data_IF_025045171174
#
_entry.id   IF_025045171174
#
_cell.length_a   1.000
_cell.length_b   1.000
_cell.length_c   1.000
_cell.angle_alpha   90.00
_cell.angle_beta   90.00
_cell.angle_gamma   90.00
#
_symmetry.space_group_name_H-M   'P 1'
#
loop_
_entity.id
_entity.type
_entity.pdbx_description
1 polymer ?
#
# COMPACT_ATOMS: atom_id res chain seq x y z
N UNK A 1 57.43 -43.15 -0.81
CA UNK A 1 56.84 -43.54 -1.94
C UNK A 1 55.67 -43.05 -1.58
N UNK A 2 54.77 -42.53 -2.44
CA UNK A 2 53.92 -41.48 -2.10
C UNK A 2 52.98 -42.17 -2.01
N UNK A 3 52.15 -41.20 -0.89
CA UNK A 3 50.99 -41.59 -0.44
C UNK A 3 50.15 -40.73 -1.06
N UNK A 4 48.67 -41.41 -1.44
CA UNK A 4 47.83 -40.71 -2.31
C UNK A 4 47.33 -38.74 -1.72
N UNK A 5 47.31 -37.96 -2.22
CA UNK A 5 46.51 -36.70 -1.92
C UNK A 5 45.36 -36.93 -1.15
N UNK A 6 44.84 -36.86 -0.01
CA UNK A 6 43.22 -36.54 -0.02
C UNK A 6 42.19 -35.48 -0.63
N UNK A 7 41.46 -35.84 -1.06
CA UNK A 7 40.23 -35.09 -1.28
C UNK A 7 39.89 -33.38 -0.57
N UNK A 8 39.91 -32.90 -0.86
CA UNK A 8 39.91 -31.83 -0.10
C UNK A 8 38.38 -31.15 -0.56
N UNK A 9 37.36 -32.03 0.42
CA UNK A 9 35.93 -31.38 -0.08
C UNK A 9 35.78 -29.88 0.39
N UNK A 10 35.47 -29.04 -0.41
CA UNK A 10 34.66 -27.87 -0.17
C UNK A 10 33.55 -28.02 0.83
N UNK A 11 34.12 -27.34 2.01
CA UNK A 11 32.98 -27.01 2.73
C UNK A 11 31.99 -26.24 2.56
N UNK A 12 30.58 -26.76 2.90
CA UNK A 12 29.40 -25.55 2.80
C UNK A 12 29.34 -24.28 3.03
N UNK A 13 29.38 -23.31 1.59
CA UNK A 13 29.62 -22.01 0.93
C UNK A 13 28.55 -21.18 2.80
N UNK A 14 29.22 -20.66 3.37
CA UNK A 14 27.86 -19.82 4.16
C UNK A 14 27.46 -19.15 3.24
N UNK A 15 26.03 -19.47 4.17
CA UNK A 15 24.73 -19.23 4.13
C UNK A 15 24.65 -17.72 3.37
N UNK A 16 25.10 -16.31 2.79
CA UNK A 16 24.58 -15.41 2.95
C UNK A 16 23.25 -14.93 3.35
N UNK A 17 23.30 -14.65 4.82
CA UNK A 17 22.29 -14.25 5.82
C UNK A 17 22.35 -12.79 6.35
N UNK A 18 22.03 -12.04 5.04
CA UNK A 18 21.42 -10.64 5.23
C UNK A 18 19.82 -10.63 6.36
N UNK A 19 20.27 -9.30 6.93
CA UNK A 19 19.18 -9.24 7.83
C UNK A 19 17.44 -9.24 7.17
N UNK A 20 17.24 -10.33 7.63
CA UNK A 20 15.61 -10.24 7.49
C UNK A 20 14.45 -8.66 7.87
N UNK A 21 14.34 -7.87 6.75
CA UNK A 21 13.48 -6.90 7.25
C UNK A 21 12.08 -7.59 7.83
N UNK A 22 11.71 -7.57 9.03
CA UNK A 22 10.62 -7.78 9.59
C UNK A 22 9.48 -6.84 8.98
N UNK A 23 8.99 -6.55 8.15
CA UNK A 23 8.15 -5.43 8.18
C UNK A 23 6.55 -6.14 8.15
N UNK A 24 6.02 -5.75 8.97
CA UNK A 24 4.34 -6.46 9.25
C UNK A 24 4.00 -7.74 9.32
N UNK A 25 5.26 -8.41 9.50
CA UNK A 25 5.83 -10.06 9.13
C UNK A 25 4.80 -11.02 9.82
N UNK A 26 5.45 -10.33 11.55
CA UNK A 26 4.74 -11.56 12.57
C UNK A 26 3.33 -11.45 12.67
N UNK A 27 2.71 -10.21 12.50
CA UNK A 27 1.23 -9.93 13.25
C UNK A 27 -0.09 -10.37 12.59
N UNK A 28 0.52 -11.04 11.17
CA UNK A 28 -0.67 -11.37 10.01
C UNK A 28 -0.82 -12.55 9.73
N UNK A 29 0.54 -13.05 9.93
CA UNK A 29 1.00 -14.49 9.39
C UNK A 29 0.29 -15.62 10.63
N UNK A 30 -0.01 -15.47 11.51
CA UNK A 30 -0.58 -15.76 12.97
C UNK A 30 -2.21 -16.25 12.55
N UNK A 31 -2.90 -15.46 11.96
CA UNK A 31 -4.24 -14.88 12.29
C UNK A 31 -4.77 -16.54 11.45
N UNK A 32 -5.79 -17.37 11.35
CA UNK A 32 -6.31 -18.64 10.64
C UNK A 32 -7.19 -17.12 10.01
N UNK A 33 -8.04 -17.72 8.36
CA UNK A 33 -8.80 -17.32 7.85
C UNK A 33 -10.35 -17.54 7.95
N UNK A 34 -11.39 -16.45 8.38
CA UNK A 34 -12.63 -16.70 8.85
C UNK A 34 -13.08 -17.51 7.64
N UNK A 35 -14.15 -18.14 8.41
CA UNK A 35 -15.14 -19.18 7.78
C UNK A 35 -16.05 -18.20 7.09
N UNK A 36 -17.20 -18.72 6.01
CA UNK A 36 -18.77 -18.04 5.52
C UNK A 36 -19.28 -17.57 7.00
N UNK A 37 -19.37 -18.49 7.82
CA UNK A 37 -20.20 -18.43 9.13
C UNK A 37 -19.61 -17.65 10.36
N UNK A 38 -18.51 -17.20 9.92
CA UNK A 38 -18.20 -16.24 11.02
C UNK A 38 -18.38 -14.80 10.53
N UNK A 39 -17.75 -14.72 8.88
CA UNK A 39 -17.89 -13.88 8.51
C UNK A 39 -19.59 -13.13 8.38
N UNK A 40 -20.17 -13.96 8.63
CA UNK A 40 -21.68 -13.67 8.85
C UNK A 40 -22.04 -12.66 9.59
N UNK A 41 -21.33 -13.38 10.75
CA UNK A 41 -21.54 -12.89 12.24
C UNK A 41 -20.49 -11.42 12.60
N UNK A 42 -19.54 -11.11 11.77
CA UNK A 42 -19.04 -9.94 11.09
C UNK A 42 -19.74 -8.91 11.02
N UNK A 43 -19.85 -7.92 11.90
CA UNK A 43 -20.29 -6.58 11.32
C UNK A 43 -20.12 -5.87 10.21
N UNK A 44 -19.07 -6.23 9.55
CA UNK A 44 -18.54 -5.46 8.21
C UNK A 44 -19.06 -6.54 7.44
N UNK A 45 -18.50 -7.67 7.08
CA UNK A 45 -18.46 -8.24 6.22
C UNK A 45 -20.06 -8.80 6.24
N UNK A 46 -20.65 -8.94 7.18
CA UNK A 46 -22.06 -9.26 7.40
C UNK A 46 -22.97 -8.39 6.28
N UNK A 47 -22.60 -7.12 6.28
CA UNK A 47 -23.14 -6.05 4.93
C UNK A 47 -23.02 -6.90 3.80
N UNK A 48 -22.36 -7.92 3.16
CA UNK A 48 -21.45 -8.44 1.93
C UNK A 48 -23.21 -9.12 1.58
N UNK A 49 -23.79 -10.00 2.51
CA UNK A 49 -24.54 -11.02 2.60
C UNK A 49 -26.51 -10.08 2.35
N UNK A 50 -26.28 -9.54 3.26
CA UNK A 50 -27.25 -8.49 3.21
C UNK A 50 -27.30 -7.46 2.25
N UNK A 51 -26.32 -7.30 1.41
CA UNK A 51 -26.53 -6.46 0.24
C UNK A 51 -26.44 -7.64 -1.02
N UNK A 52 -26.36 -8.77 -1.07
CA UNK A 52 -26.77 -9.83 -2.13
C UNK A 52 -28.00 -10.26 -2.09
N UNK A 53 -28.62 -10.30 -0.70
CA UNK A 53 -30.10 -10.53 -0.85
C UNK A 53 -30.95 -9.90 -1.04
N UNK A 54 -30.22 -8.21 -0.96
CA UNK A 54 -31.25 -7.35 -1.72
C UNK A 54 -30.89 -6.81 -3.24
N UNK A 55 -30.00 -7.32 -3.96
CA UNK A 55 -29.48 -7.76 -4.87
C UNK A 55 -30.75 -8.90 -5.87
N UNK A 56 -30.60 -10.08 -5.16
CA UNK A 56 -31.60 -10.80 -5.49
C UNK A 56 -32.99 -10.81 -5.45
N UNK A 57 -33.29 -10.27 -4.37
CA UNK A 57 -35.23 -9.45 -4.36
C UNK A 57 -35.21 -8.54 -5.33
N UNK A 58 -34.14 -7.68 -6.12
CA UNK A 58 -34.27 -6.65 -7.05
C UNK A 58 -34.08 -7.23 -8.31
N UNK A 59 -33.09 -8.50 -8.78
CA UNK A 59 -32.91 -8.53 -9.85
C UNK A 59 -33.60 -9.85 -9.97
N UNK A 60 -34.05 -10.61 -9.00
CA UNK A 60 -35.05 -11.96 -9.48
C UNK A 60 -33.90 -13.00 -9.95
N UNK A 61 -32.97 -13.26 -9.04
CA UNK A 61 -31.76 -13.54 -9.72
C UNK A 61 -30.46 -14.05 -8.29
N UNK A 62 -30.20 -15.42 -8.68
CA UNK A 62 -28.98 -15.31 -7.33
C UNK A 62 -27.80 -14.78 -7.78
N UNK A 63 -27.14 -14.14 -6.30
CA UNK A 63 -25.90 -13.53 -6.85
C UNK A 63 -24.94 -13.97 -5.77
N UNK A 64 -24.02 -14.40 -6.48
CA UNK A 64 -22.77 -15.22 -6.28
C UNK A 64 -21.55 -14.29 -6.11
N UNK A 65 -20.89 -14.29 -5.41
CA UNK A 65 -19.41 -13.72 -4.65
C UNK A 65 -18.61 -13.91 -5.37
N UNK A 66 -18.71 -13.56 -6.99
CA UNK A 66 -17.76 -13.68 -7.96
C UNK A 66 -18.27 -12.78 -8.37
N UNK A 67 -17.27 -12.59 -9.85
CA UNK A 67 -16.95 -11.55 -10.90
C UNK A 67 -18.48 -10.85 -11.67
N UNK A 68 -19.65 -12.03 -11.66
CA UNK A 68 -20.74 -11.66 -11.79
C UNK A 68 -21.69 -11.32 -10.81
N UNK A 69 -21.46 -11.12 -9.76
CA UNK A 69 -22.33 -10.78 -8.75
C UNK A 69 -21.51 -9.35 -8.40
N UNK A 70 -20.46 -8.85 -8.85
CA UNK A 70 -19.49 -7.53 -8.63
C UNK A 70 -20.15 -6.84 -9.97
N UNK A 71 -20.51 -7.43 -10.93
CA UNK A 71 -21.57 -6.41 -11.89
C UNK A 71 -22.64 -5.97 -11.61
N UNK A 72 -23.58 -7.32 -10.79
CA UNK A 72 -24.31 -6.34 -10.37
C UNK A 72 -24.51 -5.83 -9.11
N UNK A 73 -23.36 -5.69 -8.25
CA UNK A 73 -23.37 -4.51 -7.10
C UNK A 73 -22.92 -3.43 -8.22
N UNK A 74 -21.82 -3.20 -9.01
CA UNK A 74 -21.64 -2.12 -10.04
C UNK A 74 -22.82 -1.66 -10.46
N UNK A 75 -23.82 -2.08 -11.44
CA UNK A 75 -25.34 -1.09 -11.61
C UNK A 75 -26.31 -0.87 -10.73
N UNK A 76 -26.00 -1.39 -9.34
CA UNK A 76 -26.51 -0.97 -8.82
C UNK A 76 -26.36 0.34 -7.79
N UNK A 77 -24.45 0.59 -7.81
CA UNK A 77 -23.95 1.53 -7.68
C UNK A 77 -23.97 2.94 -8.93
N UNK A 78 -24.11 2.25 -10.19
CA UNK A 78 -24.22 3.33 -10.68
C UNK A 78 -25.60 4.09 -11.01
N UNK A 79 -26.92 3.05 -10.45
CA UNK A 79 -27.69 3.71 -10.91
C UNK A 79 -27.69 4.41 -9.30
N UNK A 80 -27.69 4.60 -8.46
CA UNK A 80 -27.17 5.24 -6.87
C UNK A 80 -26.69 6.35 -7.60
N UNK A 81 -25.78 6.38 -8.08
CA UNK A 81 -24.78 7.79 -7.84
C UNK A 81 -24.90 8.58 -9.50
N UNK A 82 -26.10 8.02 -10.05
CA UNK A 82 -26.21 8.56 -11.26
C UNK A 82 -27.74 9.35 -11.74
N UNK A 83 -28.55 8.27 -10.58
CA UNK A 83 -29.94 8.83 -10.60
C UNK A 83 -30.34 10.16 -9.72
N UNK A 84 -29.67 10.46 -8.79
CA UNK A 84 -29.67 11.53 -7.81
C UNK A 84 -28.21 11.76 -6.85
N UNK A 85 -27.58 12.24 -6.46
CA UNK A 85 -26.85 12.38 -5.31
C UNK A 85 -27.45 11.29 -4.54
N UNK A 86 -27.23 10.64 -3.66
CA UNK A 86 -27.87 9.94 -2.56
C UNK A 86 -27.89 11.00 -1.54
N UNK A 87 -29.02 11.03 -0.37
CA UNK A 87 -28.46 11.45 0.64
C UNK A 87 -26.95 10.96 0.95
N UNK A 88 -26.51 11.34 1.78
CA UNK A 88 -24.91 11.22 1.95
C UNK A 88 -24.67 10.35 3.21
N UNK A 89 -25.59 10.22 4.17
CA UNK A 89 -25.67 8.70 4.86
C UNK A 89 -25.86 7.80 4.24
N UNK A 90 -27.43 7.48 3.51
CA UNK A 90 -27.67 6.70 2.45
C UNK A 90 -26.01 6.24 1.48
N UNK A 91 -25.46 7.30 1.17
CA UNK A 91 -24.83 7.05 -0.34
C UNK A 91 -23.63 6.23 0.43
N UNK A 92 -22.77 6.29 1.70
CA UNK A 92 -21.92 6.04 2.65
C UNK A 92 -22.54 4.59 2.93
N UNK A 93 -23.56 4.54 3.90
CA UNK A 93 -23.71 3.20 3.95
C UNK A 93 -23.86 2.15 2.52
N UNK A 94 -24.38 2.58 1.75
CA UNK A 94 -24.22 1.63 -0.04
C UNK A 94 -23.17 1.43 -0.15
N UNK A 95 -22.02 2.57 -0.15
CA UNK A 95 -20.52 2.02 -0.45
C UNK A 95 -19.89 1.34 0.75
N UNK A 96 -20.13 0.81 1.87
CA UNK A 96 -19.87 0.49 2.94
C UNK A 96 -20.56 -0.93 2.65
N UNK A 97 -21.56 -1.20 1.88
CA UNK A 97 -22.05 -2.40 1.26
C UNK A 97 -21.55 -3.10 0.18
N UNK A 98 -21.11 -2.75 -0.79
CA UNK A 98 -20.42 -2.61 -1.93
C UNK A 98 -19.01 -2.85 -1.42
N UNK A 99 -18.92 -2.94 -0.85
CA UNK A 99 -16.53 -2.81 0.12
C UNK A 99 -17.14 -3.81 0.85
N UNK A 100 -18.12 -4.46 1.56
CA UNK A 100 -18.04 -5.81 2.54
C UNK A 100 -18.19 -6.65 1.17
N UNK A 101 -19.35 -6.51 -0.06
CA UNK A 101 -19.00 -7.50 -0.89
C UNK A 101 -18.03 -7.96 -1.76
N UNK A 102 -17.33 -6.73 -2.16
CA UNK A 102 -15.74 -6.66 -2.74
C UNK A 102 -14.88 -7.54 -1.61
N UNK A 103 -14.87 -7.14 -0.31
CA UNK A 103 -13.72 -7.71 0.28
C UNK A 103 -13.92 -9.14 0.66
N UNK A 104 -15.36 -9.63 0.61
CA UNK A 104 -15.80 -11.09 1.21
C UNK A 104 -15.60 -11.92 -0.08
N UNK A 105 -15.93 -11.52 -1.51
CA UNK A 105 -15.25 -12.53 -2.44
C UNK A 105 -14.07 -12.26 -2.65
N UNK A 106 -12.86 -11.47 -2.53
CA UNK A 106 -11.45 -11.64 -2.35
C UNK A 106 -11.22 -12.44 -1.38
N UNK A 107 -11.96 -12.78 -0.06
CA UNK A 107 -11.79 -13.79 0.81
C UNK A 107 -11.76 -14.94 0.52
N UNK A 108 -13.48 -15.29 -0.09
CA UNK A 108 -13.75 -16.38 -0.82
C UNK A 108 -12.74 -16.65 -1.88
N UNK A 109 -12.80 -16.19 -2.94
CA UNK A 109 -12.03 -16.32 -4.01
C UNK A 109 -10.45 -16.46 -4.42
N UNK A 110 -9.97 -15.15 -3.60
CA UNK A 110 -8.60 -15.23 -3.77
C UNK A 110 -7.64 -15.39 -2.25
N UNK A 111 -8.96 -15.86 -1.36
CA UNK A 111 -8.10 -15.81 0.08
C UNK A 111 -7.02 -14.79 0.87
N UNK A 112 -7.75 -13.52 0.37
CA UNK A 112 -6.99 -11.97 1.41
C UNK A 112 -7.96 -12.25 2.99
N UNK A 113 -7.34 -11.62 3.64
CA UNK A 113 -7.81 -11.40 4.81
C UNK A 113 -7.79 -9.67 4.79
N UNK A 114 -9.24 -9.49 5.41
CA UNK A 114 -9.49 -8.08 6.03
C UNK A 114 -8.74 -7.92 7.05
N UNK A 115 -7.98 -6.85 7.42
CA UNK A 115 -7.24 -6.05 8.49
C UNK A 115 -8.14 -5.48 9.29
N UNK A 116 -8.55 -5.05 10.12
CA UNK A 116 -9.65 -3.56 10.76
C UNK A 116 -8.90 -2.78 11.56
N UNK A 117 -9.12 -1.84 11.33
CA UNK A 117 -8.41 -0.59 12.38
C UNK A 117 -9.16 0.19 12.85
N UNK A 118 -9.50 -0.46 14.24
CA UNK A 118 -10.79 0.22 15.19
C UNK A 118 -10.83 2.30 15.32
N UNK A 119 -9.54 2.37 14.67
CA UNK A 119 -9.12 4.05 14.85
C UNK A 119 -9.39 4.63 13.56
N UNK A 120 -9.85 3.85 12.40
CA UNK A 120 -9.88 4.28 10.84
C UNK A 120 -11.26 4.13 10.03
N UNK A 121 -11.38 4.71 9.59
CA UNK A 121 -12.85 4.63 8.48
C UNK A 121 -12.15 3.46 8.03
N UNK A 122 -13.18 2.61 7.25
CA UNK A 122 -13.05 1.44 6.73
C UNK A 122 -12.40 1.62 5.40
N UNK A 123 -12.32 2.76 4.57
CA UNK A 123 -11.48 3.25 3.70
C UNK A 123 -9.69 2.80 3.75
N UNK A 124 -9.17 3.05 5.26
CA UNK A 124 -8.17 2.26 5.31
C UNK A 124 -7.50 1.31 5.79
N UNK A 125 -8.52 0.15 5.57
CA UNK A 125 -8.83 -0.91 6.16
C UNK A 125 -8.22 -2.28 4.68
N UNK A 126 -6.76 -2.57 5.00
CA UNK A 126 -6.26 -3.55 4.03
C UNK A 126 -6.64 -5.00 3.97
N UNK A 127 -6.58 -5.35 2.65
CA UNK A 127 -6.70 -6.84 3.11
C UNK A 127 -5.39 -7.10 2.25
N UNK A 128 -5.19 -8.29 3.00
CA UNK A 128 -3.71 -9.04 3.20
C UNK A 128 -3.68 -10.25 2.62
N UNK A 129 -2.90 -10.77 1.66
CA UNK A 129 -2.53 -12.09 1.38
C UNK A 129 -0.66 -12.43 2.07
N UNK A 130 -0.37 -13.65 2.13
CA UNK A 130 1.67 -14.03 2.38
C UNK A 130 1.47 -15.11 1.22
N UNK A 131 0.60 -16.19 0.94
CA UNK A 131 0.84 -16.92 -0.18
C UNK A 131 -0.01 -16.80 -1.40
N UNK A 132 0.28 -17.30 -2.39
CA UNK A 132 1.94 -17.78 -3.05
C UNK A 132 3.02 -16.27 -3.12
N UNK A 133 2.23 -15.37 -2.82
CA UNK A 133 2.94 -13.95 -3.07
C UNK A 133 2.45 -13.29 -1.89
N UNK A 134 3.28 -12.32 -1.40
CA UNK A 134 2.44 -11.15 -0.71
C UNK A 134 1.72 -9.54 -1.06
N UNK A 135 0.61 -9.49 -1.11
CA UNK A 135 0.06 -8.77 -1.63
C UNK A 135 -0.99 -8.01 -0.95
N UNK A 136 -0.50 -6.27 -0.48
CA UNK A 136 -1.44 -5.35 0.47
C UNK A 136 -2.50 -4.48 -0.56
N UNK A 137 -3.62 -4.67 -0.15
CA UNK A 137 -4.35 -3.66 -1.29
C UNK A 137 -5.60 -3.18 -0.23
N UNK A 138 -6.27 -2.29 -0.81
CA UNK A 138 -7.23 -1.35 -0.50
C UNK A 138 -8.67 -1.80 -1.21
N UNK A 139 -9.34 -2.66 -1.17
CA UNK A 139 -10.62 -3.03 -2.13
C UNK A 139 -11.70 -2.00 -1.07
N UNK A 140 -11.80 -1.56 0.23
CA UNK A 140 -13.02 -0.47 0.80
C UNK A 140 -12.48 0.78 -0.42
N UNK A 141 -11.41 1.34 -0.46
CA UNK A 141 -10.73 2.53 -0.83
C UNK A 141 -11.72 2.72 -2.65
N UNK A 142 -11.54 1.70 -3.34
CA UNK A 142 -12.48 1.25 -4.84
C UNK A 142 -13.37 2.11 -4.98
N UNK A 143 -14.30 1.54 -3.73
CA UNK A 143 -15.59 2.26 -3.55
C UNK A 143 -15.75 3.34 -2.78
N UNK A 144 -14.97 3.49 -1.95
CA UNK A 144 -15.14 4.90 -1.22
C UNK A 144 -14.62 5.82 -1.72
N UNK A 145 -13.99 6.05 -3.42
CA UNK A 145 -13.47 7.21 -4.28
C UNK A 145 -15.07 7.58 -4.33
N UNK A 146 -15.83 6.89 -4.79
CA UNK A 146 -17.28 7.49 -5.26
C UNK A 146 -17.76 8.63 -4.60
N UNK A 147 -17.51 8.56 -3.41
CA UNK A 147 -17.71 9.56 -2.12
C UNK A 147 -16.85 10.55 -2.09
N UNK A 148 -15.28 10.61 -3.20
CA UNK A 148 -14.42 11.57 -2.94
C UNK A 148 -14.94 12.41 -4.45
N UNK A 149 -14.77 11.18 -5.59
CA UNK A 149 -14.58 12.18 -6.84
C UNK A 149 -15.89 12.62 -7.72
N UNK A 150 -16.27 13.66 -8.42
CA UNK A 150 -17.16 13.90 -8.61
C UNK A 150 -17.46 13.13 -10.10
N UNK A 151 -16.51 12.06 -10.41
CA UNK A 151 -16.67 11.50 -11.96
C UNK A 151 -16.67 10.23 -11.64
N UNK A 152 -18.00 9.83 -12.13
CA UNK A 152 -17.78 7.94 -11.70
C UNK A 152 -16.72 7.18 -12.49
N UNK A 153 -16.36 5.81 -12.25
CA UNK A 153 -15.30 5.02 -12.47
C UNK A 153 -16.05 4.62 -13.92
N UNK A 154 -15.38 4.44 -14.96
CA UNK A 154 -15.67 3.62 -16.18
C UNK A 154 -16.31 2.03 -15.95
N UNK A 155 -17.36 1.64 -17.05
CA UNK A 155 -17.55 0.22 -17.03
C UNK A 155 -17.17 -0.66 -16.52
N UNK A 156 -17.27 -2.09 -15.49
CA UNK A 156 -16.20 -3.13 -15.35
C UNK A 156 -15.09 -3.05 -14.49
N UNK A 157 -14.71 -1.62 -13.42
CA UNK A 157 -14.02 -1.19 -12.92
C UNK A 157 -13.84 -1.84 -11.61
N UNK A 158 -15.08 -2.53 -10.88
CA UNK A 158 -14.57 -3.66 -9.87
C UNK A 158 -14.35 -4.95 -10.26
N UNK A 159 -14.47 -5.09 -11.82
CA UNK A 159 -14.09 -6.80 -12.49
C UNK A 159 -12.72 -6.81 -12.58
N UNK A 160 -11.95 -5.65 -13.15
CA UNK A 160 -10.56 -4.87 -13.50
C UNK A 160 -9.84 -4.90 -12.22
N UNK A 161 -10.23 -4.50 -11.29
CA UNK A 161 -9.56 -4.78 -9.85
C UNK A 161 -9.55 -5.69 -9.38
N UNK A 162 -10.50 -7.27 -9.53
CA UNK A 162 -10.76 -8.22 -8.58
C UNK A 162 -9.60 -9.15 -10.18
N UNK A 163 -9.41 -8.97 -11.74
CA UNK A 163 -8.66 -9.29 -12.58
C UNK A 163 -7.08 -9.39 -12.13
N UNK A 164 -7.34 -7.70 -11.76
CA UNK A 164 -5.74 -7.37 -11.26
C UNK A 164 -5.00 -8.08 -10.22
N UNK A 165 -5.88 -8.42 -9.45
CA UNK A 165 -5.60 -9.19 -8.53
C UNK A 165 -5.41 -10.28 -8.51
N UNK A 166 -6.30 -11.01 -9.28
CA UNK A 166 -5.94 -12.32 -9.63
C UNK A 166 -4.62 -12.74 -10.42
N UNK A 167 -4.37 -11.74 -11.74
CA UNK A 167 -3.18 -11.34 -12.55
C UNK A 167 -2.05 -11.40 -11.28
N UNK A 168 -2.12 -10.76 -10.44
CA UNK A 168 -0.93 -10.33 -9.55
C UNK A 168 -0.76 -11.52 -8.70
N UNK A 169 -1.57 -12.65 -8.11
CA UNK A 169 -1.71 -14.01 -7.95
C UNK A 169 -1.02 -15.15 -8.08
N UNK A 170 -1.01 -14.93 -9.98
CA UNK A 170 -0.48 -15.78 -10.80
C UNK A 170 0.72 -15.77 -11.52
N UNK A 171 0.98 -14.85 -11.25
CA UNK A 171 2.08 -13.80 -12.39
C UNK A 171 3.33 -14.12 -11.38
N UNK A 172 4.27 -15.26 -11.71
CA UNK A 172 5.19 -15.44 -11.38
C UNK A 172 6.62 -14.68 -11.10
N UNK A 173 6.13 -13.83 -12.38
CA UNK A 173 7.57 -12.93 -12.96
C UNK A 173 8.22 -12.05 -12.31
N UNK A 174 9.51 -12.09 -12.14
CA UNK A 174 10.26 -11.26 -10.90
C UNK A 174 9.97 -9.47 -12.21
N UNK A 175 9.20 -8.33 -11.04
CA UNK A 175 8.92 -7.43 -11.70
C UNK A 175 10.13 -6.64 -11.89
N UNK A 176 10.71 -5.60 -12.13
CA UNK A 176 11.57 -4.63 -11.91
C UNK A 176 11.01 -3.97 -10.57
N UNK A 177 11.67 -3.84 -9.72
CA UNK A 177 12.37 -3.15 -8.48
C UNK A 177 12.86 -1.75 -8.80
N UNK A 178 12.39 -0.79 -7.84
CA UNK A 178 13.67 0.09 -7.24
C UNK A 178 14.08 0.76 -8.08
N UNK A 179 15.74 0.69 -8.32
CA UNK A 179 16.44 1.86 -9.70
C UNK A 179 16.47 0.25 -10.84
N UNK A 180 16.09 -0.23 -10.91
CA UNK A 180 16.19 -1.27 -11.91
C UNK A 180 14.64 -0.89 -12.55
N UNK A 181 13.81 -0.72 -11.67
CA UNK A 181 12.41 -0.15 -12.56
C UNK A 181 12.17 0.98 -13.03
N UNK A 182 13.31 2.32 -12.24
CA UNK A 182 13.42 3.20 -13.13
C UNK A 182 14.56 3.19 -13.89
N UNK A 183 15.02 2.55 -14.50
CA UNK A 183 16.27 2.66 -15.92
C UNK A 183 15.56 1.83 -16.68
N UNK A 184 14.62 0.90 -16.31
CA UNK A 184 13.65 0.28 -17.19
C UNK A 184 12.67 1.38 -17.67
N UNK A 185 12.24 2.69 -17.05
CA UNK A 185 11.49 3.31 -17.25
C UNK A 185 9.62 2.35 -16.97
N UNK A 186 9.87 1.98 -15.87
CA UNK A 186 8.77 0.99 -15.83
C UNK A 186 7.79 1.16 -14.36
N UNK A 187 6.45 2.10 -14.70
CA UNK A 187 5.30 1.94 -13.41
C UNK A 187 4.91 1.30 -13.04
N UNK A 188 4.76 1.10 -11.49
CA UNK A 188 3.64 0.13 -11.32
C UNK A 188 2.39 0.19 -11.93
N UNK A 189 1.78 -0.79 -11.52
CA UNK A 189 0.22 -0.79 -12.14
C UNK A 189 -0.44 0.49 -11.36
N UNK A 190 -1.67 0.92 -12.12
CA UNK A 190 -2.13 2.09 -11.36
C UNK A 190 -3.00 1.62 -9.99
N UNK A 191 -3.54 0.30 -10.34
CA UNK A 191 -4.13 -0.16 -8.62
C UNK A 191 -2.83 -0.45 -7.64
N UNK A 192 -1.71 -0.57 -8.19
CA UNK A 192 -0.69 -0.68 -6.75
C UNK A 192 -0.48 0.79 -6.63
N UNK A 193 -0.37 2.07 -7.37
CA UNK A 193 -0.53 3.23 -7.35
C UNK A 193 -1.09 3.33 -6.07
N UNK A 194 -2.66 3.26 -6.35
CA UNK A 194 -3.63 3.67 -5.69
C UNK A 194 -3.62 3.31 -3.82
N UNK A 195 -3.17 2.02 -4.22
CA UNK A 195 -2.78 1.07 -2.87
C UNK A 195 -1.96 1.57 -2.14
N UNK A 196 -0.94 2.24 -2.71
CA UNK A 196 0.45 3.12 -2.24
C UNK A 196 -0.19 4.50 -1.67
N UNK A 197 -0.93 5.77 -2.39
CA UNK A 197 -1.31 6.29 -2.30
C UNK A 197 -2.42 6.45 -1.15
N UNK A 198 -3.28 5.38 -1.16
CA UNK A 198 -4.28 5.09 -0.08
C UNK A 198 -3.64 4.60 1.18
N UNK A 199 -2.47 3.71 1.15
CA UNK A 199 -1.33 3.72 2.40
C UNK A 199 -0.92 4.91 2.82
N UNK A 200 -0.26 5.81 2.11
CA UNK A 200 0.44 6.92 2.29
C UNK A 200 -0.60 8.08 3.14
N UNK A 201 -2.02 8.06 2.54
CA UNK A 201 -2.98 9.20 3.57
C UNK A 201 -3.25 8.75 4.68
N UNK A 202 -3.22 7.03 5.00
CA UNK A 202 -3.56 6.21 6.41
C UNK A 202 -2.12 6.82 7.08
N UNK A 203 -1.14 6.45 6.77
CA UNK A 203 0.23 6.96 7.38
C UNK A 203 0.25 8.44 8.15
N UNK A 204 0.23 9.46 7.10
CA UNK A 204 -0.02 10.69 7.18
C UNK A 204 -1.41 11.15 8.29
N UNK A 205 -2.43 10.35 8.05
CA UNK A 205 -3.21 10.83 9.08
C UNK A 205 -2.80 10.32 10.92
N UNK A 206 -1.85 9.10 10.71
CA UNK A 206 -1.07 8.76 12.16
C UNK A 206 -0.20 9.20 12.83
N UNK A 207 0.34 10.17 11.46
CA UNK A 207 1.66 10.87 12.03
C UNK A 207 1.47 11.97 12.51
N UNK A 208 0.29 12.59 12.52
CA UNK A 208 -0.55 13.45 12.57
C UNK A 208 -0.76 13.53 14.41
N UNK A 209 -0.99 12.22 14.53
CA UNK A 209 -1.77 11.81 15.75
C UNK A 209 -0.29 11.09 17.01
N UNK A 210 0.57 10.79 16.36
CA UNK A 210 1.57 10.22 17.36
C UNK A 210 2.86 11.41 17.72
N UNK A 211 3.23 11.61 18.86
CA UNK A 211 3.84 12.38 19.45
C UNK A 211 5.01 12.71 19.21
N UNK A 212 5.83 11.64 18.26
CA UNK A 212 7.07 11.61 17.94
C UNK A 212 7.24 12.34 16.57
N UNK A 213 5.89 12.52 16.20
CA UNK A 213 6.03 12.94 14.73
C UNK A 213 4.57 14.45 14.85
N UNK A 214 3.82 14.47 15.32
CA UNK A 214 2.79 15.72 15.22
C UNK A 214 3.25 16.49 15.26
N UNK A 215 4.81 17.06 15.46
CA UNK A 215 5.44 18.50 15.50
C UNK A 215 6.63 18.57 14.49
N UNK A 216 6.46 18.37 13.64
CA UNK A 216 6.96 17.88 12.50
C UNK A 216 6.43 18.61 11.15
N UNK A 217 7.25 19.62 10.80
CA UNK A 217 6.11 20.30 9.87
C UNK A 217 6.46 20.03 7.98
N UNK A 218 5.29 19.85 7.29
CA UNK A 218 5.46 19.51 6.03
C UNK A 218 6.02 20.72 5.15
N UNK A 219 7.23 20.95 5.50
CA UNK A 219 8.23 21.63 4.62
C UNK A 219 10.20 21.13 4.99
N UNK A 220 10.61 22.41 4.11
CA UNK A 220 12.33 21.93 4.64
C UNK A 220 12.64 22.69 6.23
N UNK A 221 12.41 22.89 6.63
CA UNK A 221 12.22 23.12 8.57
C UNK A 221 12.26 21.53 9.19
N UNK A 222 10.88 20.69 9.02
CA UNK A 222 10.75 19.31 9.19
C UNK A 222 11.59 18.81 9.19
N UNK A 223 12.75 18.84 7.78
CA UNK A 223 13.46 18.03 7.51
C UNK A 223 14.55 17.59 8.38
N UNK A 224 15.02 19.02 8.58
CA UNK A 224 16.22 19.10 9.48
C UNK A 224 15.57 18.28 10.73
N UNK A 225 14.31 18.56 11.16
CA UNK A 225 13.80 18.20 12.69
C UNK A 225 13.76 16.59 12.29
N UNK A 226 13.21 16.17 11.69
CA UNK A 226 13.86 14.46 11.12
C UNK A 226 14.95 13.73 10.89
N UNK A 227 15.78 14.55 10.41
CA UNK A 227 17.15 14.83 10.36
C UNK A 227 17.76 14.15 11.78
N UNK A 228 17.62 15.66 12.80
CA UNK A 228 17.54 14.93 14.30
C UNK A 228 17.29 14.01 15.05
N UNK A 229 15.90 13.82 14.67
CA UNK A 229 14.98 12.44 15.37
C UNK A 229 15.99 11.30 14.62
N UNK A 230 15.94 11.00 13.75
CA UNK A 230 17.01 9.81 13.05
C UNK A 230 18.10 9.67 14.06
N UNK A 231 19.18 10.78 13.87
CA UNK A 231 20.59 10.95 14.62
C UNK A 231 20.03 10.42 15.91
N UNK A 232 19.34 11.18 17.21
CA UNK A 232 19.12 10.50 18.17
C UNK A 232 18.93 9.12 18.58
N UNK A 233 17.93 8.63 17.83
CA UNK A 233 16.97 7.96 18.03
C UNK A 233 17.52 6.15 17.65
N UNK A 234 18.38 6.34 16.57
CA UNK A 234 18.85 5.07 15.41
C UNK A 234 20.02 5.38 15.67
N UNK A 235 21.07 4.18 15.35
CA UNK A 235 22.09 3.92 15.25
C UNK A 235 22.20 3.59 14.41
N UNK A 236 23.50 3.32 13.59
CA UNK A 236 24.24 3.20 12.31
C UNK A 236 24.36 1.26 12.14
N UNK A 237 24.72 1.22 13.26
CA UNK A 237 25.19 -0.01 13.56
C UNK A 237 24.35 -1.38 14.57
N UNK A 238 23.34 -0.98 14.87
CA UNK A 238 22.44 -1.35 15.24
C UNK A 238 21.02 -1.65 14.55
N UNK A 239 20.72 -2.75 14.29
CA UNK A 239 19.19 -2.75 13.45
C UNK A 239 18.35 -2.41 14.17
N UNK A 240 16.90 -1.61 13.82
CA UNK A 240 16.05 -1.28 14.35
C UNK A 240 15.07 -2.00 14.81
N UNK A 241 14.77 -1.78 16.20
CA UNK A 241 13.52 -2.76 16.50
C UNK A 241 12.52 -2.89 15.93
N UNK A 242 11.00 -3.72 15.86
CA UNK A 242 9.78 -3.76 15.32
C UNK A 242 9.35 -1.94 14.91
N UNK A 243 9.21 -1.62 16.11
CA UNK A 243 8.63 -0.61 16.45
C UNK A 243 9.07 0.66 15.44
N UNK A 244 10.54 0.40 15.60
CA UNK A 244 11.76 1.19 14.82
C UNK A 244 11.77 1.53 13.58
N UNK A 245 11.21 0.63 13.12
CA UNK A 245 11.20 0.02 11.40
C UNK A 245 9.95 0.50 11.27
N UNK A 246 8.68 0.63 11.93
CA UNK A 246 7.53 1.31 11.44
C UNK A 246 7.54 2.63 12.10
N UNK A 247 8.43 3.55 12.40
CA UNK A 247 8.77 4.73 13.08
C UNK A 247 9.58 5.28 11.81
N UNK A 248 10.67 4.76 11.21
CA UNK A 248 11.54 4.97 10.06
C UNK A 248 10.03 4.88 8.64
N UNK A 249 9.34 3.92 8.52
CA UNK A 249 8.45 3.95 7.72
C UNK A 249 7.77 5.15 7.69
N UNK A 250 7.02 5.88 8.85
CA UNK A 250 6.43 7.08 9.44
C UNK A 250 7.12 8.23 8.21
N UNK A 251 8.51 8.49 9.24
CA UNK A 251 9.19 8.82 8.52
C UNK A 251 9.51 9.37 7.27
N UNK A 252 9.58 8.61 6.50
CA UNK A 252 9.71 8.37 5.28
C UNK A 252 8.20 8.43 4.07
N UNK A 253 7.31 8.77 5.25
CA UNK A 253 6.14 9.49 4.26
C UNK A 253 6.03 10.63 4.76
N UNK A 254 6.31 11.11 6.19
CA UNK A 254 6.41 12.24 5.84
C UNK A 254 7.35 13.34 5.09
N UNK A 255 8.77 12.25 4.72
CA UNK A 255 9.28 13.37 3.51
C UNK A 255 8.96 12.71 1.92
N UNK A 256 7.74 11.96 1.91
CA UNK A 256 7.19 11.62 0.33
C UNK A 256 6.44 12.54 0.34
N UNK A 257 5.43 13.31 1.79
CA UNK A 257 4.53 14.12 2.09
C UNK A 257 5.38 15.53 1.05
N UNK A 258 6.33 15.59 1.49
CA UNK A 258 6.69 17.27 1.52
C UNK A 258 7.70 16.96 0.26
N UNK A 259 8.27 16.11 -0.39
CA UNK A 259 8.49 15.89 -2.16
C UNK A 259 6.91 15.66 -2.77
N UNK A 260 5.97 15.78 -2.04
CA UNK A 260 5.20 15.53 -3.15
C UNK A 260 4.42 17.40 -3.63
N UNK A 261 4.65 17.92 -1.82
CA UNK A 261 3.71 19.02 -1.86
C UNK A 261 4.79 20.30 -2.58
N UNK A 262 5.73 20.02 -2.23
CA UNK A 262 6.69 21.30 -2.62
C UNK A 262 7.31 21.03 -3.77
N UNK A 263 7.42 20.23 -4.54
CA UNK A 263 8.01 19.53 -6.01
C UNK A 263 7.36 19.03 -6.36
N UNK A 264 5.81 18.28 -6.09
CA UNK A 264 5.39 17.90 -7.43
C UNK A 264 5.15 16.47 -7.55
N UNK A 265 6.14 15.86 -6.28
CA UNK A 265 6.10 14.38 -6.82
C UNK A 265 5.22 13.23 -6.58
N UNK A 266 4.97 12.90 -7.61
CA UNK A 266 4.27 11.57 -8.08
C UNK A 266 4.64 9.84 -7.81
N UNK A 267 3.95 9.23 -6.99
CA UNK A 267 4.40 7.83 -7.03
C UNK A 267 4.47 6.75 -7.81
N UNK A 268 5.82 6.19 -8.29
CA UNK A 268 6.33 6.13 -9.34
C UNK A 268 6.22 4.60 -9.71
N UNK A 269 6.85 3.64 -8.95
CA UNK A 269 7.17 2.35 -8.95
C UNK A 269 7.04 2.02 -7.57
N UNK A 270 6.45 1.17 -6.80
CA UNK A 270 6.07 0.89 -5.93
C UNK A 270 6.42 -0.77 -5.14
N UNK A 271 6.38 -1.71 -6.59
CA UNK A 271 6.71 -2.74 -6.11
C UNK A 271 7.97 -3.37 -4.94
N UNK A 272 7.61 -4.28 -4.52
CA UNK A 272 8.72 -4.88 -3.46
C UNK A 272 8.46 -4.22 -2.29
N UNK A 273 9.07 -4.26 -1.96
CA UNK A 273 9.86 -3.67 -0.24
C UNK A 273 10.14 -2.18 -0.18
N UNK A 274 9.44 -1.47 0.86
CA UNK A 274 9.09 -0.20 1.33
C UNK A 274 10.31 0.78 0.55
N UNK A 275 11.49 0.28 0.82
CA UNK A 275 12.92 1.47 0.78
C UNK A 275 13.28 1.65 -0.73
N UNK A 276 12.61 0.26 -2.00
CA UNK A 276 12.78 0.80 -2.73
C UNK A 276 11.56 1.56 -3.99
N UNK A 277 10.87 1.81 -2.93
CA UNK A 277 9.62 2.86 -3.69
C UNK A 277 9.80 3.97 -3.93
N UNK A 278 9.74 4.23 -5.25
CA UNK A 278 10.03 5.86 -5.77
C UNK A 278 9.03 6.29 -6.23
N UNK A 279 8.98 7.96 -6.17
CA UNK A 279 8.22 8.85 -7.19
C UNK A 279 8.94 9.58 -8.02
N UNK A 280 8.19 9.89 -8.82
CA UNK A 280 9.09 10.63 -10.08
C UNK A 280 8.50 11.85 -9.72
N UNK A 281 9.37 13.17 -10.41
CA UNK A 281 9.31 14.68 -10.12
C UNK A 281 8.78 15.05 -11.96
N UNK A 282 8.26 16.41 -11.79
CA UNK A 282 8.26 16.54 -12.93
C UNK A 282 9.10 16.61 -14.10
N UNK A 283 10.43 16.97 -13.46
CA UNK A 283 12.20 17.31 -14.36
C UNK A 283 11.96 15.50 -14.93
N UNK A 284 11.28 14.74 -14.33
CA UNK A 284 11.65 13.27 -14.48
C UNK A 284 12.75 12.30 -13.49
N UNK A 285 13.10 13.48 -12.69
CA UNK A 285 14.05 12.64 -11.58
C UNK A 285 13.21 12.16 -10.63
N UNK A 286 14.03 10.57 -10.61
CA UNK A 286 13.54 9.92 -9.22
C UNK A 286 14.17 9.89 -8.31
N UNK A 287 13.26 9.78 -6.99
CA UNK A 287 13.36 9.94 -5.40
C UNK A 287 12.75 8.25 -4.95
N UNK A 288 13.38 8.15 -3.78
CA UNK A 288 13.54 7.16 -3.32
C UNK A 288 13.18 7.68 -1.22
N UNK A 289 12.07 8.06 -1.26
CA UNK A 289 11.47 9.05 -0.08
C UNK A 289 11.81 7.86 1.38
N UNK A 290 11.35 6.77 1.12
CA UNK A 290 11.30 5.64 2.56
C UNK A 290 12.86 5.17 2.32
N UNK A 291 13.54 4.63 1.20
CA UNK A 291 14.93 4.56 0.95
C UNK A 291 15.95 5.56 1.81
N UNK A 292 15.35 6.77 0.92
CA UNK A 292 16.50 7.91 1.52
C UNK A 292 16.61 8.39 3.76
N UNK A 293 15.25 8.17 4.10
CA UNK A 293 15.30 8.12 5.65
C UNK A 293 15.69 7.00 5.64
N UNK A 294 15.65 5.53 5.52
CA UNK A 294 16.74 4.12 6.20
C UNK A 294 18.48 4.49 5.75
N UNK A 295 18.52 4.94 4.82
CA UNK A 295 19.89 5.28 4.01
C UNK A 295 20.66 6.32 5.37
N UNK A 296 19.30 7.52 5.81
CA UNK A 296 19.93 8.51 6.81
C UNK A 296 19.98 7.96 7.96
N UNK A 297 19.15 6.96 8.40
CA UNK A 297 19.46 5.81 10.05
C UNK A 297 20.84 5.26 9.75
N UNK A 298 21.32 4.58 8.64
CA UNK A 298 22.15 3.89 8.41
C UNK A 298 23.53 4.45 8.08
N UNK A 299 23.49 5.33 7.59
CA UNK A 299 24.54 5.92 6.74
C UNK A 299 25.23 7.79 7.21
N UNK A 300 23.85 8.00 7.99
CA UNK A 300 23.94 9.76 8.72
C UNK A 300 24.14 10.48 7.75
N UNK A 301 23.33 10.27 6.85
CA UNK A 301 22.96 11.00 5.17
C UNK A 301 22.76 12.24 5.79
N UNK A 302 22.26 13.32 4.92
CA UNK A 302 21.97 14.60 5.55
C UNK A 302 20.46 14.31 4.74
N UNK A 303 19.18 14.56 5.38
CA UNK A 303 18.21 14.62 4.53
C UNK A 303 17.78 16.35 3.87
N UNK A 304 18.11 17.10 4.70
CA UNK A 304 18.07 18.87 4.38
C UNK A 304 18.94 18.76 2.94
N UNK A 305 20.19 18.33 3.00
CA UNK A 305 21.19 18.68 1.76
C UNK A 305 20.56 17.87 0.61
N UNK A 306 20.00 16.78 0.61
CA UNK A 306 19.18 15.90 -0.07
C UNK A 306 17.86 16.43 -0.86
N UNK A 307 17.21 17.57 -0.09
CA UNK A 307 16.21 18.66 -0.16
C UNK A 307 16.79 19.33 -1.66
N UNK A 308 17.82 20.16 -0.88
CA UNK A 308 18.40 21.26 -1.38
C UNK A 308 19.31 20.98 -2.36
N UNK A 309 19.39 19.48 -2.71
CA UNK A 309 20.16 19.16 -3.87
C UNK A 309 18.74 18.87 -5.19
N UNK A 310 17.74 18.42 -4.91
CA UNK A 310 16.25 18.60 -5.41
C UNK A 310 15.63 19.70 -5.89
N UNK A 311 16.25 20.88 -4.95
CA UNK A 311 15.53 22.28 -5.09
C UNK A 311 16.70 23.22 -6.42
N UNK A 312 18.16 22.45 -6.00
CA UNK A 312 18.81 22.78 -7.36
C UNK A 312 18.55 22.16 -8.77
N UNK A 313 18.29 21.47 -8.87
CA UNK A 313 18.11 20.42 -10.19
C UNK A 313 16.14 21.11 -10.71
N UNK A 314 15.64 21.30 -9.94
CA UNK A 314 14.44 22.06 -10.10
C UNK A 314 14.59 23.42 -10.82
N UNK A 315 15.82 24.37 -10.17
CA UNK A 315 15.93 25.65 -10.72
C UNK A 315 16.82 25.14 -11.92
N UNK A 316 17.13 24.13 -12.13
CA UNK A 316 18.44 23.79 -13.63
C UNK A 316 16.97 23.62 -14.64
N UNK A 317 16.58 22.93 -13.99
CA UNK A 317 15.59 22.51 -15.28
C UNK A 317 14.81 23.71 -15.55
N UNK A 318 14.09 24.43 -14.88
CA UNK A 318 13.23 25.55 -14.99
C UNK A 318 14.08 26.43 -15.86
N UNK A 319 14.89 26.88 -15.50
CA UNK A 319 15.76 28.00 -16.77
C UNK A 319 16.14 27.64 -18.60
N UNK A 320 15.30 26.19 -18.26
CA UNK A 320 15.72 25.47 -19.68
C UNK A 320 14.46 25.25 -20.54
#
# INVERSE_FOLDING_TARGET
MPDSPAEDKPGPAAADHGPGTETFKGAVDSTPLMTAEESRKDEFLGRAFKLASSLEDAFNKKIYFNPDGLTEVEKKLRLAFIQAKPDPQAAIELIKDAAAFLCFSLQERLKFRLIKFMDFDPWGWPMVISAPKRIVTYPVVRLWQLLWDENLPGPGWLNKYFSYLQDELVNQDPRPLGMDAVHRKRSSHRERLLDVQTEHKRIMILVSTLTETNSVELGRSGLVKLENLIKANFRPDLPPTTDGWKMLRCYGHIVAEILAKDLKASWYNAEGNDGLWSMQLPWKTFVFPLGKVYKSASQRDSLAAYYDALLEDKLRYSGR
#
